data_IF_935886188668
#
_entry.id   IF_935886188668
#
_cell.length_a   1.000
_cell.length_b   1.000
_cell.length_c   1.000
_cell.angle_alpha   90.00
_cell.angle_beta   90.00
_cell.angle_gamma   90.00
#
_symmetry.space_group_name_H-M   'P 1'
#
loop_
_entity.id
_entity.type
_entity.pdbx_description
1 polymer ?
#
# COMPACT_ATOMS: atom_id res chain seq x y z
N UNK A 1 30.57 36.90 14.91
CA UNK A 1 30.45 36.29 15.77
C UNK A 1 28.66 35.58 15.59
N UNK A 2 28.32 35.58 13.82
CA UNK A 2 26.96 36.16 13.76
C UNK A 2 26.37 35.22 12.89
N UNK A 3 27.62 34.32 12.15
CA UNK A 3 27.02 33.77 11.18
C UNK A 3 26.29 32.17 12.16
N UNK A 4 26.31 32.11 13.72
CA UNK A 4 25.74 30.96 14.32
C UNK A 4 24.08 31.34 14.26
N UNK A 5 23.78 32.83 14.58
CA UNK A 5 22.31 33.02 14.85
C UNK A 5 21.71 33.36 13.33
N UNK A 6 22.75 33.57 12.92
CA UNK A 6 21.75 33.59 11.38
C UNK A 6 21.39 32.61 10.27
N UNK A 7 22.18 31.56 10.40
CA UNK A 7 21.73 30.60 9.99
C UNK A 7 20.62 29.71 10.07
N UNK A 8 20.59 29.35 11.51
CA UNK A 8 19.38 29.04 11.94
C UNK A 8 18.00 29.89 11.89
N UNK A 9 18.37 30.94 12.08
CA UNK A 9 16.86 32.26 11.46
C UNK A 9 16.96 32.06 10.00
N UNK A 10 17.52 32.20 9.21
CA UNK A 10 17.25 32.13 7.83
C UNK A 10 16.18 30.78 7.16
N UNK A 11 17.05 29.49 8.40
CA UNK A 11 16.33 28.19 7.85
C UNK A 11 14.98 28.24 8.59
N UNK A 12 14.50 28.41 9.78
CA UNK A 12 12.88 29.17 10.27
C UNK A 12 12.39 29.48 9.22
N UNK A 13 12.78 30.67 8.65
CA UNK A 13 11.95 31.47 7.43
C UNK A 13 11.66 30.91 6.20
N UNK A 14 12.24 30.07 5.93
CA UNK A 14 12.47 29.25 5.38
C UNK A 14 11.17 27.97 5.14
N UNK A 15 10.91 27.33 6.15
CA UNK A 15 10.23 26.51 6.88
C UNK A 15 8.72 27.16 6.85
N UNK A 16 8.35 28.48 7.07
CA UNK A 16 7.19 29.64 7.42
C UNK A 16 6.92 29.58 5.98
N UNK A 17 7.90 29.95 4.35
CA UNK A 17 7.47 30.15 3.54
C UNK A 17 6.84 28.79 2.59
N UNK A 18 7.08 27.52 3.34
CA UNK A 18 6.71 26.47 2.87
C UNK A 18 5.47 26.37 3.29
N UNK A 19 4.46 26.85 3.89
CA UNK A 19 2.88 26.77 4.20
C UNK A 19 2.31 26.45 3.08
N UNK A 20 2.08 25.41 2.82
CA UNK A 20 1.27 24.99 2.27
C UNK A 20 -0.50 25.50 1.96
N UNK A 21 -0.99 26.45 1.42
CA UNK A 21 -1.83 27.13 1.39
C UNK A 21 -3.48 26.24 1.92
N UNK A 22 -3.88 26.41 2.91
CA UNK A 22 -5.28 25.60 3.03
C UNK A 22 -6.19 25.48 1.93
N UNK A 23 -6.39 24.48 1.48
CA UNK A 23 -7.10 24.18 0.47
C UNK A 23 -8.62 24.99 0.86
N UNK A 24 -9.13 25.83 0.05
CA UNK A 24 -10.86 26.09 0.55
C UNK A 24 -11.46 24.49 1.21
N UNK A 25 -12.57 24.73 2.28
CA UNK A 25 -12.92 23.59 2.47
C UNK A 25 -14.25 23.37 0.98
N UNK A 26 -14.06 21.78 0.46
CA UNK A 26 -14.93 21.33 -0.24
C UNK A 26 -16.63 21.94 -0.33
N UNK A 27 -17.11 22.72 -1.11
CA UNK A 27 -18.56 22.73 -0.81
C UNK A 27 -19.33 21.54 -0.90
N UNK A 28 -18.37 20.39 -1.21
CA UNK A 28 -19.47 18.92 -1.81
C UNK A 28 -18.42 17.97 -1.33
N UNK A 29 -19.52 17.23 -0.23
CA UNK A 29 -18.36 15.91 0.00
C UNK A 29 -17.66 15.09 -1.35
N UNK A 30 -16.71 14.96 -0.84
CA UNK A 30 -15.85 14.32 -1.93
C UNK A 30 -16.64 13.04 -2.47
N UNK A 31 -17.01 12.71 -3.33
CA UNK A 31 -17.42 11.68 -4.65
C UNK A 31 -16.80 10.34 -3.56
N UNK A 32 -17.52 9.71 -3.39
CA UNK A 32 -16.97 7.91 -2.51
C UNK A 32 -15.64 7.80 -3.16
N UNK A 33 -14.57 8.03 -2.85
CA UNK A 33 -13.16 7.58 -3.65
C UNK A 33 -13.23 5.81 -2.45
N UNK A 34 -13.89 5.62 -1.60
CA UNK A 34 -14.04 4.48 -0.73
C UNK A 34 -14.31 2.88 -1.70
N UNK A 35 -14.91 3.38 -2.98
CA UNK A 35 -15.81 2.14 -3.79
C UNK A 35 -14.13 1.44 -4.79
N UNK A 36 -13.76 2.89 -5.09
CA UNK A 36 -12.41 2.53 -6.22
C UNK A 36 -11.12 2.01 -5.35
N UNK A 37 -11.04 2.45 -3.94
CA UNK A 37 -9.91 2.05 -2.94
C UNK A 37 -10.42 0.55 -2.77
N UNK A 38 -11.72 0.58 -2.07
CA UNK A 38 -12.00 -1.19 -2.04
C UNK A 38 -11.93 -2.27 -2.70
N UNK A 39 -12.41 -1.74 -4.15
CA UNK A 39 -12.20 -2.42 -5.23
C UNK A 39 -10.46 -3.06 -5.84
N UNK A 40 -9.86 -2.10 -5.74
CA UNK A 40 -8.04 -1.90 -5.22
C UNK A 40 -8.02 -2.75 -4.71
N UNK A 41 -8.53 -2.97 -3.60
CA UNK A 41 -8.21 -3.51 -2.36
C UNK A 41 -8.27 -5.51 -2.50
N UNK A 42 -9.49 -5.54 -2.87
CA UNK A 42 -10.04 -6.87 -3.12
C UNK A 42 -10.00 -7.30 -4.51
N UNK A 43 -9.50 -6.66 -5.53
CA UNK A 43 -8.76 -7.71 -6.58
C UNK A 43 -7.44 -8.79 -6.38
N UNK A 44 -6.80 -7.92 -5.79
CA UNK A 44 -5.16 -8.59 -5.32
C UNK A 44 -6.07 -10.12 -4.10
N UNK A 45 -6.56 -9.68 -3.37
CA UNK A 45 -7.12 -10.69 -2.04
C UNK A 45 -8.28 -12.06 -3.14
N UNK A 46 -8.96 -11.41 -4.05
CA UNK A 46 -9.64 -12.08 -4.75
C UNK A 46 -8.76 -13.50 -5.71
N UNK A 47 -7.36 -12.64 -6.18
CA UNK A 47 -6.79 -13.55 -6.67
C UNK A 47 -5.74 -14.75 -6.09
N UNK A 48 -5.81 -14.00 -4.90
CA UNK A 48 -4.91 -15.06 -3.81
C UNK A 48 -5.98 -16.43 -3.62
N UNK A 49 -6.97 -16.04 -3.01
CA UNK A 49 -7.59 -16.66 -2.50
C UNK A 49 -8.09 -17.87 -4.03
N UNK A 50 -8.41 -17.47 -4.82
CA UNK A 50 -8.60 -18.25 -6.35
C UNK A 50 -7.45 -18.99 -6.48
N UNK A 51 -6.47 -18.95 -6.45
CA UNK A 51 -4.85 -19.47 -6.46
C UNK A 51 -4.94 -20.30 -5.42
N UNK A 52 -5.31 -20.44 -3.94
CA UNK A 52 -5.38 -21.27 -2.56
C UNK A 52 -6.46 -22.00 -3.30
N UNK A 53 -7.88 -21.91 -3.38
CA UNK A 53 -8.59 -22.66 -4.04
C UNK A 53 -8.20 -23.91 -5.00
N UNK A 54 -7.30 -23.14 -6.18
CA UNK A 54 -6.88 -24.12 -6.53
C UNK A 54 -5.87 -25.10 -6.42
N UNK A 55 -5.08 -24.66 -5.57
CA UNK A 55 -3.83 -25.52 -5.19
C UNK A 55 -4.61 -26.70 -3.91
N UNK A 56 -5.51 -26.31 -3.24
CA UNK A 56 -6.24 -26.75 -2.16
C UNK A 56 -7.34 -28.24 -3.12
N UNK A 57 -7.72 -27.72 -4.80
CA UNK A 57 -8.45 -28.48 -5.27
C UNK A 57 -7.47 -29.67 -5.79
N UNK A 58 -6.23 -28.88 -6.16
CA UNK A 58 -5.50 -30.06 -6.81
C UNK A 58 -4.96 -31.37 -5.86
N UNK A 59 -5.47 -32.36 -7.16
CA UNK A 59 -5.21 -33.85 -6.49
C UNK A 59 -3.66 -33.80 -5.79
N UNK A 60 -3.44 -34.14 -4.85
CA UNK A 60 -2.18 -34.24 -4.06
C UNK A 60 -0.98 -35.31 -4.92
N UNK A 61 -0.70 -35.07 -5.87
CA UNK A 61 0.42 -35.78 -7.33
C UNK A 61 1.94 -35.78 -6.17
N UNK A 62 2.16 -35.75 -4.87
CA UNK A 62 3.05 -35.67 -3.76
C UNK A 62 2.87 -37.82 -3.12
N UNK A 63 1.71 -37.83 -3.54
CA UNK A 63 1.55 -39.71 -3.07
C UNK A 63 1.33 -40.33 -4.29
N UNK A 64 1.37 -39.27 -5.51
CA UNK A 64 1.88 -40.71 -7.10
C UNK A 64 3.43 -41.22 -6.86
N UNK A 65 4.10 -39.93 -6.31
CA UNK A 65 5.66 -40.14 -6.14
C UNK A 65 6.37 -40.83 -5.40
N UNK A 66 5.67 -41.51 -4.47
CA UNK A 66 6.10 -42.55 -3.37
C UNK A 66 5.40 -43.92 -3.63
N UNK A 67 5.91 -44.17 -4.83
CA UNK A 67 6.20 -45.39 -5.02
C UNK A 67 7.53 -46.12 -4.56
N UNK A 68 7.40 -47.76 -3.99
CA UNK A 68 8.33 -47.71 -2.94
C UNK A 68 9.61 -48.56 -3.84
N UNK A 69 10.49 -47.52 -3.72
CA UNK A 69 12.08 -48.21 -4.39
C UNK A 69 12.54 -49.09 -3.53
N UNK A 70 11.89 -50.55 -3.83
CA UNK A 70 12.53 -52.05 -3.29
C UNK A 70 13.92 -51.67 -4.12
N UNK A 71 14.52 -51.97 -3.19
CA UNK A 71 16.44 -52.33 -3.46
C UNK A 71 16.96 -53.56 -2.24
#
# INVERSE_FOLDING_TARGET
MNIRVVLPLTALLALAGCNRPVPPAPDKPPEPQATALRDAMQQPLDKAKAARDMLEKAPDTRAADEAPTDR
#
